data_IF_058281252697
#
_entry.id   IF_058281252697
#
_cell.length_a   1.000
_cell.length_b   1.000
_cell.length_c   1.000
_cell.angle_alpha   90.00
_cell.angle_beta   90.00
_cell.angle_gamma   90.00
#
_symmetry.space_group_name_H-M   'P 1'
#
loop_
_entity.id
_entity.type
_entity.pdbx_description
1 polymer ?
#
# COMPACT_ATOMS: atom_id res chain seq x y z
N UNK A 1 -0.75 -10.60 23.24
CA UNK A 1 -0.94 -11.69 22.23
C UNK A 1 -1.82 -11.61 20.75
N UNK A 2 -1.88 -10.58 20.28
CA UNK A 2 -2.63 -10.55 19.17
C UNK A 2 -1.82 -10.42 17.59
N UNK A 3 -0.38 -10.73 17.42
CA UNK A 3 0.33 -10.97 16.10
C UNK A 3 0.07 -11.74 15.26
N UNK A 4 -0.37 -12.91 15.92
CA UNK A 4 -0.98 -14.15 14.88
C UNK A 4 -2.29 -13.90 14.55
N UNK A 5 -3.07 -12.67 14.30
CA UNK A 5 -4.21 -13.06 13.44
C UNK A 5 -3.71 -12.02 11.98
N UNK A 6 -2.76 -11.75 11.75
CA UNK A 6 -2.06 -11.06 10.31
C UNK A 6 -2.21 -12.23 9.03
N UNK A 7 -1.78 -13.35 9.64
CA UNK A 7 -1.60 -14.81 8.84
C UNK A 7 -3.17 -15.24 8.39
N UNK A 8 -3.78 -15.36 9.84
CA UNK A 8 -5.04 -16.15 9.26
C UNK A 8 -5.91 -15.33 8.49
N UNK A 9 -6.03 -13.72 8.31
CA UNK A 9 -6.91 -12.74 7.65
C UNK A 9 -6.59 -13.27 6.16
N UNK A 10 -5.18 -13.22 5.75
CA UNK A 10 -4.55 -12.96 4.54
C UNK A 10 -5.27 -14.45 4.35
N UNK A 11 -5.39 -15.86 4.72
CA UNK A 11 -5.25 -16.68 4.46
C UNK A 11 -6.88 -17.40 3.99
N UNK A 12 -7.64 -16.55 5.09
CA UNK A 12 -9.38 -16.36 5.12
C UNK A 12 -9.89 -15.89 3.89
N UNK A 13 -9.06 -14.42 3.66
CA UNK A 13 -9.57 -13.55 2.56
C UNK A 13 -8.92 -14.02 1.05
N UNK A 14 -8.03 -15.25 1.18
CA UNK A 14 -7.48 -15.65 -0.05
C UNK A 14 -8.42 -16.65 -0.63
N UNK A 15 -8.90 -17.84 0.44
CA UNK A 15 -9.81 -18.79 -0.25
C UNK A 15 -11.65 -18.23 -0.38
N UNK A 16 -11.57 -17.39 -0.39
CA UNK A 16 -12.87 -16.61 -0.88
C UNK A 16 -12.37 -16.08 -2.44
N UNK A 17 -11.38 -15.77 -3.03
CA UNK A 17 -10.87 -15.03 -3.89
C UNK A 17 -11.49 -16.26 -4.98
N UNK A 18 -12.18 -15.79 -6.11
CA UNK A 18 -12.34 -16.54 -7.07
C UNK A 18 -11.75 -15.87 -8.70
N UNK A 19 -10.63 -16.76 -9.16
CA UNK A 19 -9.94 -16.45 -9.93
C UNK A 19 -10.62 -16.58 -11.49
N UNK A 20 -11.71 -17.48 -11.33
CA UNK A 20 -13.09 -17.82 -12.28
C UNK A 20 -13.59 -16.79 -12.79
N UNK A 21 -13.61 -15.38 -11.98
CA UNK A 21 -14.15 -14.30 -12.81
C UNK A 21 -13.69 -13.20 -12.88
N UNK A 22 -12.16 -13.01 -13.43
CA UNK A 22 -11.52 -12.42 -13.78
C UNK A 22 -11.58 -13.17 -15.01
N UNK A 23 -11.38 -14.30 -15.79
CA UNK A 23 -11.82 -14.82 -17.04
C UNK A 23 -12.76 -14.12 -17.92
N UNK A 24 -13.72 -13.53 -17.30
CA UNK A 24 -14.51 -12.65 -17.66
C UNK A 24 -14.28 -11.44 -18.50
N UNK A 25 -14.14 -10.81 -19.89
CA UNK A 25 -13.44 -9.83 -19.78
C UNK A 25 -13.94 -8.19 -19.62
N UNK A 26 -15.04 -8.21 -19.13
CA UNK A 26 -15.50 -7.08 -18.63
C UNK A 26 -14.66 -7.18 -16.74
N UNK A 27 -14.59 -8.10 -15.85
CA UNK A 27 -14.26 -8.31 -14.42
C UNK A 27 -12.79 -7.88 -14.72
N UNK A 28 -11.82 -8.37 -16.24
CA UNK A 28 -10.60 -7.92 -16.05
C UNK A 28 -10.62 -6.16 -16.41
N UNK A 29 -10.92 -5.88 -17.22
CA UNK A 29 -11.12 -4.35 -17.61
C UNK A 29 -11.35 -3.48 -16.26
N UNK A 30 -12.46 -3.95 -15.62
CA UNK A 30 -13.14 -3.43 -14.21
C UNK A 30 -11.71 -3.36 -13.20
N UNK A 31 -11.13 -4.49 -13.16
CA UNK A 31 -10.06 -4.63 -12.22
C UNK A 31 -8.54 -4.20 -12.57
N UNK A 32 -8.13 -4.16 -13.93
CA UNK A 32 -6.71 -3.41 -14.44
C UNK A 32 -7.29 -2.31 -14.21
N UNK A 33 -8.55 -1.17 -14.42
CA UNK A 33 -8.93 0.51 -14.40
C UNK A 33 -8.76 0.42 -12.85
N UNK A 34 -9.59 -0.57 -11.72
CA UNK A 34 -9.69 0.00 -10.66
C UNK A 34 -7.99 0.26 -10.14
N UNK A 35 -7.19 -0.68 -10.26
CA UNK A 35 -5.90 -0.90 -10.10
C UNK A 35 -5.03 0.08 -10.29
N UNK A 36 -4.85 0.55 -11.85
CA UNK A 36 -4.44 2.24 -12.09
C UNK A 36 -5.15 3.05 -11.19
N UNK A 37 -6.22 3.28 -11.37
CA UNK A 37 -6.86 4.21 -10.38
C UNK A 37 -6.71 4.08 -9.12
N UNK A 38 -5.96 3.29 -8.41
CA UNK A 38 -5.67 3.03 -6.94
C UNK A 38 -4.58 3.18 -7.09
N UNK A 39 -3.85 3.17 -7.73
CA UNK A 39 -2.18 3.49 -7.90
C UNK A 39 -1.71 4.41 -7.75
N UNK A 40 -2.48 5.68 -8.63
CA UNK A 40 -2.26 6.49 -9.59
C UNK A 40 -2.85 7.72 -7.86
N UNK A 41 -4.33 7.38 -7.72
CA UNK A 41 -5.03 7.86 -6.43
C UNK A 41 -3.98 7.73 -4.84
N UNK A 42 -3.35 6.87 -4.77
CA UNK A 42 -2.54 7.03 -4.08
C UNK A 42 -0.90 7.21 -3.61
N UNK A 43 -0.20 7.02 -4.87
CA UNK A 43 0.95 7.17 -5.10
C UNK A 43 0.83 9.27 -5.33
N UNK A 44 -0.06 9.60 -6.30
CA UNK A 44 -0.14 11.16 -6.09
C UNK A 44 -0.93 11.63 -5.39
N UNK A 45 -1.67 10.89 -4.17
CA UNK A 45 -1.86 11.49 -2.82
C UNK A 45 -0.71 12.23 -2.29
N UNK A 46 -0.10 10.83 -1.97
CA UNK A 46 0.86 11.02 -0.77
C UNK A 46 2.52 11.83 -1.46
N UNK A 47 2.51 11.64 -2.42
CA UNK A 47 3.86 12.73 -3.73
C UNK A 47 3.39 14.24 -3.50
N UNK A 48 1.86 14.31 -3.89
CA UNK A 48 1.32 16.05 -3.47
C UNK A 48 1.49 16.41 -2.35
N UNK A 49 1.34 15.74 -1.31
CA UNK A 49 0.87 15.94 -0.05
C UNK A 49 2.33 16.56 1.01
N UNK A 50 3.30 15.42 0.61
CA UNK A 50 4.40 15.95 0.86
C UNK A 50 5.31 17.09 -0.35
N UNK A 51 5.26 17.52 -1.28
CA UNK A 51 5.40 18.65 -2.42
C UNK A 51 4.94 19.63 -1.52
N UNK A 52 3.45 19.65 -0.76
CA UNK A 52 3.07 21.02 -0.27
C UNK A 52 3.83 21.11 1.22
N UNK A 53 4.42 20.11 1.65
CA UNK A 53 5.63 20.46 2.45
C UNK A 53 6.94 20.92 2.16
N UNK A 54 6.95 21.62 0.83
CA UNK A 54 8.54 21.87 0.73
C UNK A 54 9.59 20.76 1.01
N UNK A 55 9.12 19.33 0.99
CA UNK A 55 10.37 18.80 1.10
C UNK A 55 10.70 18.25 -0.54
N UNK A 56 11.79 17.11 -0.32
CA UNK A 56 12.40 17.03 -1.87
C UNK A 56 11.33 15.95 -2.64
N UNK A 57 12.05 15.63 -4.31
CA UNK A 57 11.26 14.77 -5.05
C UNK A 57 11.84 13.79 -4.33
N UNK A 58 12.56 13.05 -3.93
CA UNK A 58 13.14 12.13 -3.51
C UNK A 58 11.60 11.62 -2.45
N UNK A 59 11.67 12.21 -1.64
CA UNK A 59 11.07 12.12 -0.47
C UNK A 59 9.74 12.26 -0.59
N UNK A 60 9.06 12.63 -1.52
CA UNK A 60 7.88 12.52 -2.34
C UNK A 60 7.09 11.13 -2.90
N UNK A 61 8.50 10.63 -3.42
CA UNK A 61 8.58 9.52 -3.94
C UNK A 61 8.33 8.82 -2.89
N UNK A 62 9.17 8.29 -2.15
CA UNK A 62 9.35 7.37 -0.69
C UNK A 62 8.22 7.29 -0.08
N UNK A 63 7.63 8.45 0.21
CA UNK A 63 6.78 8.69 0.80
C UNK A 63 4.93 7.90 -0.14
N UNK A 64 5.36 8.33 -1.31
CA UNK A 64 4.14 8.45 -1.92
C UNK A 64 4.36 6.42 -2.54
N UNK A 65 5.27 5.70 -2.28
CA UNK A 65 5.32 4.47 -2.76
C UNK A 65 4.81 4.01 -1.15
N UNK A 66 5.35 4.61 0.07
CA UNK A 66 4.89 4.33 1.63
C UNK A 66 3.57 3.94 1.68
N UNK A 67 2.41 4.76 1.01
CA UNK A 67 1.19 4.90 1.16
C UNK A 67 0.64 3.62 0.25
N UNK A 68 1.18 3.26 -0.70
CA UNK A 68 0.72 1.74 -1.35
C UNK A 68 1.25 0.66 -0.24
N UNK A 69 1.82 0.46 0.48
CA UNK A 69 1.94 -0.75 1.84
C UNK A 69 0.53 -1.18 2.93
N UNK A 70 -0.44 -0.85 2.33
CA UNK A 70 -1.36 -0.99 3.40
C UNK A 70 -2.38 -2.50 2.72
N UNK A 71 -1.96 -3.19 2.27
CA UNK A 71 -3.05 -3.85 1.75
C UNK A 71 -3.75 -5.14 2.92
N UNK A 72 -3.22 -5.25 3.79
CA UNK A 72 -3.99 -6.19 5.21
C UNK A 72 -5.51 -5.11 5.43
N UNK A 73 -5.34 -3.46 5.26
CA UNK A 73 -6.40 -2.88 5.94
C UNK A 73 -7.59 -3.59 4.31
N UNK A 74 -6.96 -3.33 3.41
CA UNK A 74 -8.28 -3.11 1.85
C UNK A 74 -8.76 -4.93 2.49
N UNK A 75 -8.26 -5.71 2.47
CA UNK A 75 -8.23 -6.75 2.51
C UNK A 75 -9.40 -7.62 3.20
N UNK A 76 -9.42 -6.81 4.72
CA UNK A 76 -10.44 -7.03 5.69
C UNK A 76 -11.63 -5.48 5.51
N UNK A 77 -11.55 -4.60 4.55
CA UNK A 77 -12.50 -3.85 4.71
C UNK A 77 -13.45 -4.91 3.03
N UNK A 78 -12.78 -5.31 2.54
CA UNK A 78 -13.59 -5.63 1.15
C UNK A 78 -14.44 -7.10 1.63
N UNK A 79 -13.28 -8.05 2.91
CA UNK A 79 -14.21 -8.95 3.51
C UNK A 79 -15.31 -9.09 4.41
N UNK A 80 -15.06 -7.73 4.84
CA UNK A 80 -15.91 -6.73 5.91
C UNK A 80 -17.44 -6.57 4.53
N UNK A 81 -17.15 -6.02 3.34
CA UNK A 81 -18.38 -5.51 2.55
C UNK A 81 -18.94 -6.56 1.72
N UNK A 82 -18.01 -7.97 1.61
CA UNK A 82 -18.93 -8.93 1.42
C UNK A 82 -19.78 -9.77 1.93
N UNK A 83 -19.18 -9.87 3.28
CA UNK A 83 -20.43 -10.20 4.36
C UNK A 83 -21.70 -9.40 4.67
N UNK A 84 -21.61 -8.26 4.60
CA UNK A 84 -22.91 -6.70 4.22
C UNK A 84 -22.91 -7.30 2.86
N UNK A 85 -23.33 -7.77 2.35
CA UNK A 85 -23.65 -7.98 0.78
C UNK A 85 -23.63 -6.83 0.06
N UNK A 86 -22.67 -5.67 0.16
CA UNK A 86 -22.19 -4.26 -0.19
C UNK A 86 -21.28 -5.15 -1.94
N UNK A 87 -20.53 -5.83 -1.21
CA UNK A 87 -20.08 -6.15 -2.70
C UNK A 87 -20.34 -7.51 -3.35
N UNK A 88 -20.29 -7.78 -4.05
CA UNK A 88 -20.24 -9.42 -5.19
C UNK A 88 -18.64 -9.98 -4.74
N UNK A 89 -18.89 -11.00 -5.29
CA UNK A 89 -17.62 -12.03 -5.37
C UNK A 89 -16.87 -11.50 -6.31
N UNK A 90 -17.15 -11.06 -7.50
CA UNK A 90 -16.76 -10.01 -8.33
C UNK A 90 -15.11 -9.40 -7.86
N UNK A 91 -16.37 -8.33 -7.24
CA UNK A 91 -15.37 -7.24 -6.91
C UNK A 91 -14.46 -6.96 -5.88
N UNK A 92 -15.38 -7.95 -5.09
CA UNK A 92 -13.96 -8.91 -3.95
C UNK A 92 -12.36 -9.13 -4.05
N UNK A 93 -12.99 -9.84 -5.09
CA UNK A 93 -12.04 -10.60 -6.09
C UNK A 93 -11.04 -9.49 -6.22
N UNK A 94 -11.41 -8.39 -6.96
CA UNK A 94 -11.05 -7.06 -7.55
C UNK A 94 -10.10 -6.48 -6.54
N UNK A 95 -11.29 -6.12 -5.55
CA UNK A 95 -10.45 -5.09 -4.24
C UNK A 95 -8.94 -6.10 -3.92
N UNK A 96 -9.15 -7.56 -3.56
CA UNK A 96 -8.00 -7.95 -2.92
C UNK A 96 -6.68 -7.88 -3.97
N UNK A 97 -7.23 -8.28 -5.35
CA UNK A 97 -5.96 -8.16 -5.71
C UNK A 97 -5.17 -6.71 -5.97
N UNK A 98 -6.10 -6.23 -5.95
CA UNK A 98 -5.56 -4.45 -6.16
C UNK A 98 -4.77 -4.48 -4.74
N UNK A 99 -4.92 -5.05 -3.38
CA UNK A 99 -4.62 -4.69 -2.41
C UNK A 99 -3.12 -5.57 -2.27
N UNK A 100 -2.98 -6.98 -3.06
CA UNK A 100 -1.78 -7.48 -2.99
C UNK A 100 -1.05 -6.88 -4.06
N UNK A 101 -1.01 -6.14 -5.18
CA UNK A 101 -0.45 -6.08 -6.26
C UNK A 101 0.16 -4.70 -5.33
N UNK A 102 -0.49 -3.63 -5.15
CA UNK A 102 -0.10 -2.67 -4.70
C UNK A 102 1.04 -3.10 -3.27
N UNK A 103 0.20 -3.80 -2.46
CA UNK A 103 1.36 -4.06 -1.48
C UNK A 103 2.92 -4.87 -1.69
N UNK A 104 2.45 -5.48 -2.35
CA UNK A 104 4.04 -6.00 -3.66
C UNK A 104 4.58 -4.98 -4.35
N UNK A 105 4.16 -3.96 -5.04
CA UNK A 105 4.59 -3.03 -5.81
C UNK A 105 5.37 -2.05 -4.29
N UNK A 106 5.02 -2.15 -3.69
CA UNK A 106 5.32 -0.45 -2.51
C UNK A 106 6.96 -1.10 -2.06
N UNK A 107 7.57 -2.43 -1.59
CA UNK A 107 8.53 -2.39 -1.27
C UNK A 107 10.06 -1.91 -2.11
N UNK A 108 9.84 -2.80 -3.67
CA UNK A 108 10.98 -2.65 -4.52
C UNK A 108 10.77 -0.73 -4.96
N UNK A 109 9.53 -0.34 -4.62
CA UNK A 109 9.61 1.28 -4.89
C UNK A 109 10.09 2.29 -3.65
N UNK A 110 10.12 1.58 -2.74
CA UNK A 110 10.34 2.31 -1.53
C UNK A 110 12.12 1.91 -1.49
N UNK A 111 12.57 0.59 -2.11
CA UNK A 111 13.70 0.39 -1.71
C UNK A 111 14.72 1.12 -2.75
N UNK A 112 14.03 1.57 -3.87
CA UNK A 112 15.13 2.40 -4.91
C UNK A 112 15.02 3.52 -4.26
N UNK A 113 13.89 4.36 -3.91
CA UNK A 113 13.61 5.75 -3.69
C UNK A 113 14.13 6.22 -2.21
N UNK A 114 14.55 5.09 -1.51
CA UNK A 114 14.97 5.57 0.03
C UNK A 114 17.01 5.16 0.02
N UNK A 115 16.93 4.77 -1.47
CA UNK A 115 18.44 4.58 -1.52
C UNK A 115 18.83 5.57 -2.23
N UNK A 116 18.43 6.80 -2.65
CA UNK A 116 18.72 7.87 -2.83
C UNK A 116 18.43 9.26 -2.09
N UNK A 117 17.73 9.15 -1.05
CA UNK A 117 17.69 9.87 0.29
C UNK A 117 18.56 9.99 1.18
N UNK A 118 19.20 11.12 0.83
CA UNK A 118 20.31 11.64 1.28
C UNK A 118 20.15 11.96 2.83
N UNK A 119 21.08 11.53 4.03
CA UNK A 119 20.89 12.01 5.38
C UNK A 119 20.69 12.89 5.08
N UNK A 120 20.16 14.37 5.55
CA UNK A 120 20.49 15.68 5.62
C UNK A 120 21.48 15.48 6.75
N UNK A 121 22.62 16.94 6.66
CA UNK A 121 22.82 17.43 7.46
C UNK A 121 22.72 17.38 9.00
N UNK A 122 21.15 18.14 8.99
CA UNK A 122 20.71 18.32 10.19
C UNK A 122 20.57 17.06 10.89
N UNK A 123 19.84 15.96 10.46
CA UNK A 123 19.83 14.49 10.98
C UNK A 123 20.71 14.34 11.30
N UNK A 124 22.09 14.19 11.14
CA UNK A 124 23.41 14.12 11.45
C UNK A 124 23.35 14.21 12.69
N UNK A 125 23.22 15.90 12.68
CA UNK A 125 23.39 16.76 14.10
C UNK A 125 22.53 16.34 15.27
N UNK A 126 21.19 16.27 14.73
CA UNK A 126 20.48 15.75 16.12
C UNK A 126 20.90 14.53 16.52
N UNK A 127 21.22 13.19 15.56
CA UNK A 127 21.95 11.86 15.77
C UNK A 127 23.31 12.34 17.04
N UNK A 128 23.98 13.17 16.84
CA UNK A 128 25.07 13.34 17.36
C UNK A 128 24.38 14.34 18.78
N UNK A 129 23.73 14.94 18.91
CA UNK A 129 22.94 15.55 20.17
C UNK A 129 22.91 14.45 20.65
N UNK A 130 21.62 13.86 20.30
CA UNK A 130 20.93 12.90 20.88
C UNK A 130 22.23 11.70 21.55
N UNK A 131 22.64 11.08 20.50
CA UNK A 131 23.84 10.26 21.04
C UNK A 131 25.01 10.86 22.14
N UNK A 132 25.24 11.80 22.46
CA UNK A 132 25.67 12.76 23.26
C UNK A 132 24.71 12.89 24.52
N UNK A 133 23.58 13.04 24.74
CA UNK A 133 22.90 12.89 25.80
C UNK A 133 22.91 11.30 26.75
N UNK A 134 22.96 10.53 26.09
CA UNK A 134 23.33 9.23 26.65
C UNK A 134 24.60 8.81 26.53
N UNK A 135 25.55 9.10 26.74
CA UNK A 135 27.02 8.77 26.91
C UNK A 135 27.38 10.04 27.90
#
# INVERSE_FOLDING_TARGET
MSWQRSPRILAAAGLQVDLTTLARPGVLIAAVITLAVAVVAKFAGGYLGVRLGRLDHTESLAIGAGLNARGVVEIVLASVGLRLGVLNTASYTVIVLVAVVTSVMAPPILRRTTERISTTKAEIEREREFTAQFV
#
